data_IF_789182445393
#
_entry.id   IF_789182445393
#
_cell.length_a   1.000
_cell.length_b   1.000
_cell.length_c   1.000
_cell.angle_alpha   90.00
_cell.angle_beta   90.00
_cell.angle_gamma   90.00
#
_symmetry.space_group_name_H-M   'P 1'
#
loop_
_entity.id
_entity.type
_entity.pdbx_description
1 polymer ?
#
# COMPACT_ATOMS: atom_id res chain seq x y z
N UNK A 1 48.76 -33.18 71.93
CA UNK A 1 50.21 -33.16 71.54
C UNK A 1 50.11 -33.24 69.40
N UNK A 2 50.98 -32.57 68.99
CA UNK A 2 51.83 -31.67 69.01
C UNK A 2 51.82 -31.16 67.79
N UNK A 3 52.58 -30.01 67.32
CA UNK A 3 52.34 -28.82 66.12
C UNK A 3 53.80 -29.26 65.42
N UNK A 4 53.39 -29.27 64.09
CA UNK A 4 54.28 -28.52 63.20
C UNK A 4 53.91 -28.54 61.71
N UNK A 5 53.80 -27.52 60.95
CA UNK A 5 54.41 -26.83 60.10
C UNK A 5 55.58 -26.91 60.12
N UNK A 6 56.93 -26.85 58.63
CA UNK A 6 56.34 -26.04 58.00
C UNK A 6 56.79 -26.36 55.81
N UNK A 7 56.89 -25.44 55.54
CA UNK A 7 57.33 -25.51 53.87
C UNK A 7 56.87 -25.02 52.53
N UNK A 8 57.36 -23.98 52.56
CA UNK A 8 56.90 -22.61 51.67
C UNK A 8 57.98 -23.50 50.11
N UNK A 9 57.26 -23.56 48.77
CA UNK A 9 58.28 -23.81 47.77
C UNK A 9 57.16 -23.25 46.72
N UNK A 10 57.14 -21.50 45.76
CA UNK A 10 56.86 -21.04 45.14
C UNK A 10 57.19 -21.73 43.24
N UNK A 11 56.02 -21.14 42.91
CA UNK A 11 56.86 -21.09 41.26
C UNK A 11 56.38 -22.08 39.95
N UNK A 12 55.55 -22.85 39.32
CA UNK A 12 55.65 -22.08 38.11
C UNK A 12 54.13 -21.81 37.82
N UNK A 13 53.51 -20.67 37.37
CA UNK A 13 52.46 -20.68 36.69
C UNK A 13 52.44 -21.00 35.35
N UNK A 14 51.73 -22.36 35.01
CA UNK A 14 51.72 -22.76 33.64
C UNK A 14 51.06 -22.02 32.28
N UNK A 15 51.91 -21.04 31.60
CA UNK A 15 51.33 -20.10 30.99
C UNK A 15 50.48 -20.90 29.68
N UNK A 16 49.15 -20.17 29.80
CA UNK A 16 48.40 -20.81 29.06
C UNK A 16 49.14 -20.92 27.48
N UNK A 17 49.12 -22.01 25.86
CA UNK A 17 49.13 -21.79 24.90
C UNK A 17 48.74 -20.51 24.84
N UNK A 18 49.18 -19.22 23.40
CA UNK A 18 48.70 -18.65 22.79
C UNK A 18 47.45 -19.49 21.44
N UNK A 19 46.72 -19.85 21.55
CA UNK A 19 45.90 -19.97 20.83
C UNK A 19 46.45 -18.69 19.31
N UNK A 20 46.58 -19.36 18.35
CA UNK A 20 46.66 -18.62 17.22
C UNK A 20 45.66 -17.80 16.80
N UNK A 21 45.68 -16.25 16.82
CA UNK A 21 44.56 -15.56 16.24
C UNK A 21 44.25 -15.92 15.15
N UNK A 22 42.83 -15.94 14.68
CA UNK A 22 42.40 -15.95 13.18
C UNK A 22 42.95 -14.90 12.73
N UNK A 23 43.30 -14.78 11.69
CA UNK A 23 43.86 -13.65 10.63
C UNK A 23 42.07 -12.72 10.21
N UNK A 24 42.13 -11.72 10.72
CA UNK A 24 41.37 -10.53 10.45
C UNK A 24 40.64 -10.72 9.21
N UNK A 25 39.79 -11.93 9.30
CA UNK A 25 38.89 -11.36 7.93
C UNK A 25 38.24 -9.61 7.80
N UNK A 26 39.02 -9.12 7.20
CA UNK A 26 38.54 -7.79 6.89
C UNK A 26 37.09 -7.75 6.62
N UNK A 27 36.38 -7.14 7.53
CA UNK A 27 35.16 -6.65 7.21
C UNK A 27 34.52 -6.60 5.80
N UNK A 28 33.74 -6.96 5.49
CA UNK A 28 33.11 -6.62 3.70
C UNK A 28 32.61 -5.23 4.18
N UNK A 29 33.44 -4.61 3.17
CA UNK A 29 33.10 -2.73 2.92
C UNK A 29 31.84 -2.60 3.43
N UNK A 30 31.27 -1.56 3.94
CA UNK A 30 30.15 -1.25 3.99
C UNK A 30 29.37 -0.73 3.13
N UNK A 31 27.83 -1.42 2.60
CA UNK A 31 27.16 -1.36 1.81
C UNK A 31 27.37 0.29 0.93
N UNK A 32 27.78 0.74 -0.22
CA UNK A 32 27.56 1.80 -0.63
C UNK A 32 26.15 2.44 -0.43
N UNK A 33 25.60 3.93 0.04
CA UNK A 33 24.72 4.58 0.25
C UNK A 33 23.86 4.62 -0.88
N UNK A 34 22.83 3.76 -0.82
CA UNK A 34 22.26 3.22 -2.00
C UNK A 34 21.63 4.52 -3.27
N UNK A 35 22.18 4.58 -4.59
CA UNK A 35 21.98 5.25 -5.45
C UNK A 35 20.57 6.52 -5.67
N UNK A 36 20.37 7.47 -5.18
CA UNK A 36 19.32 8.66 -4.33
C UNK A 36 18.08 7.83 -5.11
N UNK A 37 17.09 7.31 -4.21
CA UNK A 37 15.84 6.40 -4.70
C UNK A 37 15.12 7.48 -5.67
N UNK A 38 14.89 7.60 -6.91
CA UNK A 38 14.40 8.27 -7.59
C UNK A 38 12.62 8.84 -7.05
N UNK A 39 12.98 10.25 -5.95
CA UNK A 39 11.96 10.46 -5.27
C UNK A 39 10.61 10.11 -6.49
N UNK A 40 9.69 10.50 -5.80
CA UNK A 40 8.76 9.86 -6.60
C UNK A 40 8.23 10.72 -7.87
N UNK A 41 8.22 10.02 -8.86
CA UNK A 41 7.85 10.51 -10.29
C UNK A 41 7.49 11.58 -10.39
N UNK A 42 8.01 13.24 -10.97
CA UNK A 42 8.07 14.74 -10.81
C UNK A 42 6.12 14.38 -11.40
N UNK A 43 5.41 13.52 -12.67
CA UNK A 43 4.31 13.29 -12.21
C UNK A 43 3.37 13.51 -11.41
N UNK A 44 3.79 12.53 -9.99
CA UNK A 44 3.28 12.01 -8.99
C UNK A 44 3.65 13.16 -8.25
N UNK A 45 4.49 13.62 -7.87
CA UNK A 45 4.82 14.60 -6.97
C UNK A 45 4.08 15.96 -7.34
N UNK A 46 3.83 16.13 -8.79
CA UNK A 46 2.93 17.18 -9.37
C UNK A 46 1.10 17.22 -9.25
N UNK A 47 0.97 15.55 -8.83
CA UNK A 47 -0.32 15.08 -8.84
C UNK A 47 -0.66 14.86 -7.16
N UNK A 48 0.65 15.09 -6.00
CA UNK A 48 0.24 15.40 -4.95
C UNK A 48 0.13 16.50 -4.46
N UNK A 49 1.32 17.45 -5.02
CA UNK A 49 0.96 18.84 -5.17
C UNK A 49 -0.63 19.34 -4.82
N UNK A 50 -0.92 18.93 -6.52
CA UNK A 50 -2.36 19.29 -6.91
C UNK A 50 -3.51 18.83 -6.19
N UNK A 51 -3.50 17.64 -5.57
CA UNK A 51 -3.87 16.73 -4.89
C UNK A 51 -4.30 17.52 -3.35
N UNK A 52 -3.22 17.94 -2.70
CA UNK A 52 -3.20 19.10 -1.78
C UNK A 52 -3.68 20.52 -1.94
N UNK A 53 -3.21 20.79 -3.03
CA UNK A 53 -3.84 22.00 -3.36
C UNK A 53 -5.52 22.35 -3.45
N UNK A 54 -5.99 20.70 -3.91
CA UNK A 54 -7.59 20.53 -4.08
C UNK A 54 -8.24 20.46 -2.80
N UNK A 55 -7.38 19.94 -1.29
CA UNK A 55 -7.78 20.08 -0.45
C UNK A 55 -7.72 21.43 0.58
N UNK A 56 -6.56 21.77 0.13
CA UNK A 56 -6.43 23.12 1.22
C UNK A 56 -6.69 24.63 -0.01
N UNK A 57 -6.98 25.00 -1.18
CA UNK A 57 -7.62 25.88 -1.68
C UNK A 57 -9.31 25.50 -1.94
N UNK A 58 -9.55 26.67 -1.28
CA UNK A 58 -10.79 27.06 -1.18
C UNK A 58 -11.52 26.43 -2.37
N UNK A 59 -12.11 25.31 -2.50
CA UNK A 59 -13.26 24.69 -3.95
C UNK A 59 -14.41 25.92 -4.34
N UNK A 60 -14.28 27.29 -3.83
CA UNK A 60 -14.82 28.33 -4.14
C UNK A 60 -14.35 28.91 -5.13
N UNK A 61 -13.18 28.61 -5.78
CA UNK A 61 -12.30 29.60 -6.68
C UNK A 61 -12.60 29.05 -8.33
N UNK A 62 -12.50 27.61 -7.77
CA UNK A 62 -11.85 27.05 -9.56
C UNK A 62 -13.24 26.35 -10.01
N UNK A 63 -14.33 26.52 -8.84
CA UNK A 63 -15.71 25.89 -10.03
C UNK A 63 -16.22 26.73 -10.62
N UNK A 64 -15.58 28.08 -10.54
CA UNK A 64 -16.30 29.39 -11.54
C UNK A 64 -15.33 29.23 -12.83
N UNK A 65 -13.94 29.23 -12.96
CA UNK A 65 -12.97 28.97 -14.09
C UNK A 65 -13.77 27.90 -15.46
N UNK A 66 -14.24 26.55 -15.25
CA UNK A 66 -14.97 25.27 -15.91
C UNK A 66 -16.46 25.28 -16.61
N UNK A 67 -17.06 26.26 -16.52
CA UNK A 67 -18.36 26.41 -17.05
C UNK A 67 -19.56 25.50 -16.85
N UNK A 68 -19.08 25.43 -15.67
CA UNK A 68 -19.88 24.30 -14.21
C UNK A 68 -21.11 24.06 -13.96
N UNK A 69 -21.95 25.05 -14.69
CA UNK A 69 -23.31 25.10 -13.69
C UNK A 69 -24.39 23.70 -13.74
N UNK A 70 -24.24 23.42 -15.15
CA UNK A 70 -24.90 22.29 -15.36
C UNK A 70 -24.48 20.78 -14.96
N UNK A 71 -23.46 20.89 -14.78
CA UNK A 71 -22.74 19.64 -14.22
C UNK A 71 -22.87 19.99 -12.60
N UNK A 72 -22.75 20.25 -12.05
CA UNK A 72 -22.94 19.96 -10.56
C UNK A 72 -24.12 19.78 -10.38
N UNK A 73 -25.24 20.93 -11.26
CA UNK A 73 -26.45 20.52 -11.13
C UNK A 73 -27.47 19.05 -11.25
N UNK A 74 -26.72 18.54 -12.41
CA UNK A 74 -26.91 17.42 -12.39
C UNK A 74 -26.52 16.04 -11.39
N UNK A 75 -25.35 16.29 -11.31
CA UNK A 75 -24.52 15.93 -9.93
C UNK A 75 -25.36 15.42 -8.34
N UNK A 76 -25.68 17.07 -8.41
CA UNK A 76 -26.72 17.36 -7.35
C UNK A 76 -28.11 16.57 -7.58
N UNK A 77 -28.80 16.20 -8.53
CA UNK A 77 -30.17 15.96 -8.74
C UNK A 77 -29.59 14.23 -8.85
N UNK A 78 -28.58 13.96 -9.05
CA UNK A 78 -28.34 12.52 -9.31
C UNK A 78 -28.28 11.92 -7.76
N UNK A 79 -27.50 12.52 -6.99
CA UNK A 79 -27.66 12.42 -5.70
C UNK A 79 -28.94 12.58 -4.90
N UNK A 80 -29.83 12.91 -5.42
CA UNK A 80 -31.24 13.04 -4.87
C UNK A 80 -32.60 12.01 -5.43
N UNK A 81 -31.38 11.79 -6.28
CA UNK A 81 -32.81 10.74 -7.28
C UNK A 81 -32.96 9.60 -6.07
N UNK A 82 -34.28 9.06 -6.42
CA UNK A 82 -34.66 7.79 -5.77
C UNK A 82 -34.04 6.71 -5.63
N UNK A 83 -32.93 6.53 -7.08
CA UNK A 83 -31.98 5.18 -7.18
C UNK A 83 -31.00 5.78 -5.75
N UNK A 84 -30.04 6.41 -5.97
CA UNK A 84 -29.34 7.18 -4.97
C UNK A 84 -29.57 7.16 -3.67
N UNK A 85 -30.97 7.22 -3.65
CA UNK A 85 -31.69 6.82 -1.93
C UNK A 85 -31.87 5.49 -1.93
N UNK A 86 -31.85 4.46 -2.55
CA UNK A 86 -32.02 3.10 -2.63
C UNK A 86 -30.15 2.53 -2.54
N UNK A 87 -29.74 3.07 -2.98
CA UNK A 87 -28.16 2.90 -2.85
C UNK A 87 -27.86 2.81 -1.55
N UNK A 88 -27.76 4.15 -1.02
CA UNK A 88 -27.36 4.60 0.17
C UNK A 88 -28.17 4.13 1.30
N UNK A 89 -29.28 3.36 0.79
CA UNK A 89 -29.80 2.62 2.11
C UNK A 89 -29.25 1.33 1.97
N UNK A 90 -29.05 0.40 0.95
CA UNK A 90 -28.29 -0.55 0.64
C UNK A 90 -27.01 -0.32 1.38
N UNK A 91 -26.16 0.83 1.32
CA UNK A 91 -25.09 1.12 1.89
C UNK A 91 -24.83 0.94 3.31
N UNK A 92 -26.11 1.82 3.65
CA UNK A 92 -26.15 1.52 5.18
C UNK A 92 -26.59 0.73 6.01
N UNK A 93 -27.29 -0.39 5.32
CA UNK A 93 -27.63 -1.70 6.08
C UNK A 93 -26.35 -2.30 5.79
N UNK A 94 -25.57 -2.50 4.85
CA UNK A 94 -24.39 -2.98 4.43
C UNK A 94 -23.54 -2.09 5.82
N UNK A 95 -22.82 -1.22 5.87
CA UNK A 95 -22.23 -0.90 7.00
C UNK A 95 -23.10 -1.42 8.57
N UNK A 96 -24.29 -1.70 8.85
CA UNK A 96 -24.92 -2.58 10.06
C UNK A 96 -24.61 -3.76 9.75
N UNK A 97 -25.03 -4.26 8.95
CA UNK A 97 -24.47 -5.57 8.97
C UNK A 97 -22.83 -5.87 9.52
N UNK A 98 -21.99 -5.18 9.40
CA UNK A 98 -20.72 -5.50 9.66
C UNK A 98 -20.45 -5.05 10.93
N UNK A 99 -21.19 -3.99 11.24
CA UNK A 99 -21.12 -3.67 12.83
C UNK A 99 -21.55 -4.50 13.75
N UNK A 100 -22.80 -5.19 12.95
CA UNK A 100 -23.15 -6.65 14.15
C UNK A 100 -22.42 -7.55 13.99
N UNK A 101 -21.66 -7.85 12.77
CA UNK A 101 -20.78 -9.26 12.86
C UNK A 101 -19.54 -8.73 13.90
N UNK A 102 -19.08 -7.46 13.66
CA UNK A 102 -17.98 -6.83 14.83
C UNK A 102 -18.61 -6.94 16.38
N UNK A 103 -20.30 -7.50 16.69
CA UNK A 103 -20.52 -7.08 17.35
C UNK A 103 -20.47 -6.13 18.42
N UNK A 104 -20.52 -4.99 17.84
CA UNK A 104 -20.74 -3.61 18.41
C UNK A 104 -22.23 -3.11 18.14
N UNK A 105 -22.58 -2.35 19.23
CA UNK A 105 -23.58 -1.47 19.46
C UNK A 105 -23.29 -0.56 18.14
N UNK A 106 -24.63 0.25 17.77
CA UNK A 106 -24.30 1.80 17.11
C UNK A 106 -23.75 2.84 17.84
N UNK A 107 -24.06 3.17 19.16
CA UNK A 107 -23.29 3.77 20.14
C UNK A 107 -21.57 3.47 20.23
N UNK A 108 -21.78 1.83 20.62
CA UNK A 108 -19.88 1.93 21.01
C UNK A 108 -19.24 1.79 19.58
N UNK A 109 -19.90 1.39 18.40
CA UNK A 109 -18.94 1.93 16.85
C UNK A 109 -18.91 3.91 17.04
N UNK A 110 -20.49 4.35 17.20
CA UNK A 110 -20.30 5.86 17.59
C UNK A 110 -18.81 6.47 18.28
N UNK A 111 -18.45 5.97 19.38
CA UNK A 111 -17.60 6.51 20.87
C UNK A 111 -16.32 5.81 19.89
N UNK A 112 -16.24 4.26 19.38
CA UNK A 112 -14.75 4.11 18.88
C UNK A 112 -14.60 5.01 17.82
N UNK A 113 -15.13 5.53 16.99
CA UNK A 113 -15.10 6.60 15.80
C UNK A 113 -14.92 7.77 15.90
N UNK A 114 -15.09 7.74 17.33
CA UNK A 114 -15.09 9.40 17.78
C UNK A 114 -15.91 10.38 17.31
N UNK A 115 -17.43 10.01 17.09
CA UNK A 115 -18.26 10.98 16.61
C UNK A 115 -18.79 11.95 17.63
N UNK A 116 -18.88 13.09 17.65
CA UNK A 116 -19.66 13.70 18.28
C UNK A 116 -21.36 13.46 18.35
N UNK A 117 -21.80 13.74 17.43
CA UNK A 117 -23.17 13.15 16.95
C UNK A 117 -23.23 11.38 16.91
N UNK A 118 -24.25 10.86 17.43
CA UNK A 118 -24.30 9.57 17.71
C UNK A 118 -25.20 9.11 16.89
N UNK A 119 -26.19 10.21 16.64
CA UNK A 119 -27.34 10.17 16.26
C UNK A 119 -27.28 9.97 14.37
N UNK A 120 -25.58 10.40 14.45
CA UNK A 120 -25.63 10.36 12.74
C UNK A 120 -25.52 8.86 11.87
N UNK A 121 -24.90 7.99 12.73
CA UNK A 121 -24.74 6.55 12.58
C UNK A 121 -26.13 5.99 12.33
N UNK A 122 -26.73 6.16 13.21
CA UNK A 122 -28.31 5.51 13.17
C UNK A 122 -29.01 5.85 11.61
N UNK A 123 -28.62 7.16 11.77
CA UNK A 123 -29.18 7.90 10.50
C UNK A 123 -28.78 7.13 9.08
N UNK A 124 -27.39 7.28 9.29
CA UNK A 124 -26.43 6.65 8.09
C UNK A 124 -26.80 4.66 7.70
N UNK A 125 -26.98 4.17 8.80
CA UNK A 125 -27.59 2.56 8.33
C UNK A 125 -29.04 2.81 7.92
N UNK A 126 -29.54 3.94 8.61
CA UNK A 126 -31.00 4.01 7.84
C UNK A 126 -30.94 4.26 6.13
N UNK A 127 -29.74 5.07 5.90
CA UNK A 127 -29.32 5.53 4.44
C UNK A 127 -29.60 6.89 4.39
N UNK A 128 -30.59 7.95 5.44
CA UNK A 128 -30.53 8.85 5.70
C UNK A 128 -30.05 10.34 5.57
N UNK A 129 -28.63 9.74 5.86
CA UNK A 129 -27.77 10.66 6.10
C UNK A 129 -26.16 10.17 5.29
N UNK A 130 -25.72 11.03 5.15
CA UNK A 130 -24.36 10.70 4.31
C UNK A 130 -22.95 10.70 4.93
N UNK A 131 -22.10 9.74 4.75
CA UNK A 131 -20.74 9.69 5.02
C UNK A 131 -20.10 10.70 4.90
N UNK A 132 -18.82 11.64 5.40
CA UNK A 132 -17.94 12.19 4.89
C UNK A 132 -16.66 11.03 4.67
N UNK A 133 -15.76 11.40 3.52
CA UNK A 133 -14.72 10.38 3.11
C UNK A 133 -13.64 9.54 4.35
N UNK A 134 -13.67 10.69 5.22
CA UNK A 134 -12.63 10.62 6.38
C UNK A 134 -13.52 9.76 7.50
N UNK A 135 -14.60 9.61 7.48
CA UNK A 135 -15.42 8.55 8.57
C UNK A 135 -15.54 7.40 7.45
N UNK A 136 -15.49 7.08 6.25
CA UNK A 136 -15.65 6.35 5.60
C UNK A 136 -14.04 5.52 5.65
N UNK A 137 -12.98 6.26 6.11
CA UNK A 137 -11.83 5.38 6.31
C UNK A 137 -11.54 5.18 7.61
N UNK A 138 -12.20 6.21 8.91
CA UNK A 138 -12.18 5.27 10.36
C UNK A 138 -12.53 4.16 9.72
N UNK A 139 -14.11 3.92 9.34
CA UNK A 139 -15.42 2.34 8.94
C UNK A 139 -14.11 1.50 8.55
N UNK A 140 -13.73 1.80 7.64
CA UNK A 140 -12.70 0.89 7.24
C UNK A 140 -11.74 0.24 7.79
N UNK A 141 -10.85 0.93 8.91
CA UNK A 141 -10.19 0.45 9.75
C UNK A 141 -10.70 -0.13 10.60
N UNK A 142 -11.71 -0.06 11.27
CA UNK A 142 -12.45 -0.94 12.37
C UNK A 142 -13.42 -1.66 11.69
N UNK A 143 -14.37 -1.88 11.06
CA UNK A 143 -14.90 -2.85 10.40
C UNK A 143 -14.70 -3.72 9.19
N UNK A 144 -13.57 -3.14 8.60
CA UNK A 144 -12.57 -3.87 7.20
C UNK A 144 -11.63 -3.91 7.10
N UNK A 145 -10.94 -4.23 8.59
CA UNK A 145 -9.50 -4.58 8.57
C UNK A 145 -9.05 -5.86 7.17
N UNK A 146 -9.62 -6.77 7.23
CA UNK A 146 -8.91 -7.60 6.13
C UNK A 146 -9.32 -7.13 4.54
N UNK A 147 -10.17 -6.38 4.36
CA UNK A 147 -10.32 -5.94 3.11
C UNK A 147 -10.52 -4.50 3.20
N UNK A 148 -10.02 -3.82 3.08
CA UNK A 148 -9.96 -2.60 3.38
C UNK A 148 -10.69 -1.52 2.01
N UNK A 149 -9.92 -1.91 1.03
CA UNK A 149 -9.78 -1.27 -0.39
C UNK A 149 -11.60 -1.54 -1.19
N UNK A 150 -12.12 -2.69 -1.33
CA UNK A 150 -13.73 -2.83 -1.43
C UNK A 150 -14.80 -1.96 -0.80
N UNK A 151 -13.86 -2.03 0.17
CA UNK A 151 -15.38 -1.84 1.91
C UNK A 151 -14.91 0.26 0.89
N UNK A 152 -14.03 1.08 1.17
CA UNK A 152 -13.63 2.24 0.71
C UNK A 152 -14.15 2.68 -0.50
N UNK A 153 -14.22 2.06 -1.36
CA UNK A 153 -14.69 2.15 -3.12
C UNK A 153 -15.90 2.20 -3.03
N UNK A 154 -16.53 1.11 -2.05
CA UNK A 154 -18.18 0.96 -2.58
C UNK A 154 -18.77 2.25 -1.63
N UNK A 155 -18.42 2.72 -0.19
CA UNK A 155 -19.16 4.06 0.52
C UNK A 155 -18.94 5.32 -0.98
N UNK A 156 -17.29 5.29 -1.18
CA UNK A 156 -17.24 6.68 -1.50
C UNK A 156 -17.93 6.99 -2.59
N UNK A 157 -18.57 5.71 -3.44
CA UNK A 157 -18.89 5.39 -4.75
C UNK A 157 -20.50 5.87 -4.30
N UNK A 158 -21.24 5.74 -3.50
CA UNK A 158 -22.08 5.58 -3.23
C UNK A 158 -22.64 7.06 -2.08
N UNK A 159 -21.76 7.48 -1.17
CA UNK A 159 -21.86 8.53 -0.67
C UNK A 159 -21.16 9.96 -1.22
N UNK A 160 -20.37 9.71 -2.41
CA UNK A 160 -19.62 10.89 -2.99
C UNK A 160 -18.88 10.31 -4.29
N UNK A 161 -19.50 10.37 -5.16
CA UNK A 161 -19.68 10.01 -6.43
C UNK A 161 -18.61 10.99 -7.28
N UNK A 162 -19.01 11.90 -6.96
CA UNK A 162 -17.75 13.25 -7.43
C UNK A 162 -16.15 12.63 -7.29
N UNK A 163 -16.06 12.36 -5.91
CA UNK A 163 -14.94 12.34 -5.27
C UNK A 163 -14.33 10.57 -5.96
N UNK A 164 -15.65 9.56 -5.94
CA UNK A 164 -14.72 8.27 -6.59
C UNK A 164 -14.86 8.70 -8.16
N UNK A 165 -15.69 9.21 -8.88
CA UNK A 165 -14.94 9.73 -10.13
C UNK A 165 -13.12 10.34 -10.05
N UNK A 166 -12.89 11.00 -9.28
CA UNK A 166 -11.90 11.95 -8.89
C UNK A 166 -10.83 10.24 -8.94
N UNK A 167 -11.15 9.87 -7.97
CA UNK A 167 -10.00 8.25 -7.88
C UNK A 167 -9.96 7.64 -8.87
N UNK A 168 -11.02 6.91 -9.33
CA UNK A 168 -11.29 6.49 -10.59
C UNK A 168 -9.99 7.01 -11.77
N UNK A 169 -10.23 8.16 -11.94
CA UNK A 169 -9.18 9.04 -13.35
C UNK A 169 -8.00 8.83 -12.58
N UNK A 170 -7.96 8.74 -11.18
CA UNK A 170 -6.55 8.26 -10.29
C UNK A 170 -5.64 7.10 -10.31
N UNK A 171 -6.89 6.11 -10.89
CA UNK A 171 -6.73 4.93 -11.50
C UNK A 171 -6.16 4.08 -10.24
N UNK A 172 -7.32 4.75 -8.55
CA UNK A 172 -7.09 3.69 -8.29
C UNK A 172 -8.15 2.65 -7.95
N UNK A 173 -8.95 2.44 -9.10
CA UNK A 173 -10.42 1.52 -9.81
C UNK A 173 -9.22 0.40 -10.12
N UNK A 174 -8.32 0.90 -10.74
CA UNK A 174 -6.62 -0.75 -11.47
C UNK A 174 -5.98 -0.89 -9.87
N UNK A 175 -6.10 -0.62 -8.98
CA UNK A 175 -5.42 -0.87 -8.08
C UNK A 175 -5.49 -2.38 -7.02
N UNK A 176 -6.99 -2.97 -7.38
CA UNK A 176 -7.11 -3.95 -6.72
C UNK A 176 -6.42 -5.44 -7.68
N UNK A 177 -6.55 -4.72 -8.92
CA UNK A 177 -6.03 -5.43 -10.24
C UNK A 177 -4.58 -5.97 -10.11
N UNK A 178 -3.98 -5.05 -10.17
CA UNK A 178 -2.43 -4.89 -10.63
C UNK A 178 -2.02 -5.76 -8.78
N UNK A 179 -2.81 -5.79 -8.06
CA UNK A 179 -2.30 -6.02 -6.26
C UNK A 179 -2.67 -7.84 -6.64
N UNK A 180 -3.73 -8.08 -7.63
CA UNK A 180 -3.78 -9.81 -7.55
C UNK A 180 -3.16 -10.03 -8.52
N UNK A 181 -2.26 -8.89 -9.79
CA UNK A 181 -1.73 -9.75 -10.37
C UNK A 181 -0.01 -9.56 -10.03
N UNK A 182 0.17 -8.97 -9.04
CA UNK A 182 1.79 -9.03 -8.35
C UNK A 182 1.15 -10.11 -7.27
N UNK A 183 0.55 -10.60 -6.70
CA UNK A 183 -0.10 -11.38 -5.79
C UNK A 183 0.42 -12.96 -6.91
N UNK A 184 0.13 -13.17 -7.98
CA UNK A 184 0.25 -14.21 -8.65
C UNK A 184 1.27 -14.60 -8.90
N UNK A 185 2.73 -13.37 -9.21
CA UNK A 185 3.63 -14.02 -9.42
C UNK A 185 4.40 -14.30 -7.89
N UNK A 186 3.82 -13.70 -7.48
CA UNK A 186 4.71 -13.60 -5.68
C UNK A 186 4.62 -15.20 -5.58
N UNK A 187 3.46 -15.66 -5.73
CA UNK A 187 2.84 -17.09 -5.57
C UNK A 187 3.45 -18.03 -6.68
N UNK A 188 3.99 -17.78 -7.28
CA UNK A 188 4.83 -18.78 -8.38
C UNK A 188 6.13 -18.61 -8.03
N UNK A 189 7.37 -17.56 -7.23
CA UNK A 189 7.95 -17.44 -6.31
C UNK A 189 8.14 -18.46 -5.04
N UNK A 190 6.45 -17.98 -4.31
CA UNK A 190 6.07 -18.74 -2.84
C UNK A 190 6.35 -20.28 -3.03
N UNK A 191 5.36 -20.81 -3.76
CA UNK A 191 5.58 -22.17 -4.12
C UNK A 191 6.41 -23.22 -4.39
N UNK A 192 7.89 -22.46 -4.61
CA UNK A 192 9.07 -23.23 -5.00
C UNK A 192 10.04 -23.09 -4.04
N UNK A 193 9.96 -24.56 -3.14
CA UNK A 193 11.06 -24.18 -2.02
C UNK A 193 12.43 -23.89 -2.59
N UNK A 194 12.82 -24.93 -3.40
CA UNK A 194 13.89 -24.80 -3.82
C UNK A 194 14.53 -23.01 -4.53
N UNK A 195 14.01 -22.43 -4.88
CA UNK A 195 14.09 -21.25 -4.89
C UNK A 195 14.89 -20.55 -3.50
N UNK A 196 14.19 -20.62 -2.55
CA UNK A 196 14.49 -20.19 -1.11
C UNK A 196 15.92 -21.07 -1.03
N UNK A 197 15.81 -21.82 -1.36
CA UNK A 197 17.67 -22.43 -0.89
C UNK A 197 18.88 -22.04 -1.67
N UNK A 198 18.67 -21.15 -2.44
CA UNK A 198 19.61 -20.86 -3.52
C UNK A 198 20.45 -20.26 -3.07
N UNK A 199 21.77 -20.27 -3.47
CA UNK A 199 22.54 -19.00 -3.16
C UNK A 199 22.26 -17.81 -3.91
N UNK A 200 22.86 -16.35 -3.57
CA UNK A 200 22.62 -15.88 -4.46
C UNK A 200 23.09 -15.39 -5.60
N UNK A 201 24.24 -15.84 -5.71
CA UNK A 201 24.50 -16.27 -7.39
C UNK A 201 23.68 -16.54 -8.14
N UNK A 202 23.13 -18.03 -7.68
CA UNK A 202 22.11 -18.89 -8.55
C UNK A 202 20.87 -17.80 -8.62
N UNK A 203 20.18 -17.38 -7.58
CA UNK A 203 18.95 -16.54 -7.54
C UNK A 203 19.10 -15.44 -8.38
N UNK A 204 20.51 -14.57 -8.51
CA UNK A 204 20.40 -13.76 -9.35
C UNK A 204 20.52 -14.07 -11.03
N UNK A 205 21.07 -15.12 -10.97
CA UNK A 205 20.80 -15.57 -12.67
C UNK A 205 19.60 -16.48 -12.84
N UNK A 206 18.89 -17.48 -11.70
CA UNK A 206 17.38 -17.03 -11.98
C UNK A 206 16.64 -15.93 -12.02
N UNK A 207 16.63 -14.86 -12.02
CA UNK A 207 16.23 -13.67 -11.62
C UNK A 207 16.29 -12.76 -13.09
N UNK A 208 17.57 -13.06 -13.27
CA UNK A 208 17.72 -12.54 -14.70
C UNK A 208 17.25 -12.88 -15.93
N UNK A 209 17.07 -14.19 -15.91
CA UNK A 209 16.89 -15.27 -16.95
C UNK A 209 14.95 -15.19 -16.85
N UNK A 210 14.56 -14.94 -15.68
CA UNK A 210 13.22 -14.60 -15.48
C UNK A 210 12.81 -13.54 -16.55
N UNK A 211 13.12 -12.31 -15.84
CA UNK A 211 13.58 -10.71 -16.27
C UNK A 211 13.85 -10.98 -17.79
N UNK A 212 14.08 -11.53 -18.23
CA UNK A 212 14.24 -11.52 -19.98
C UNK A 212 12.98 -12.53 -20.71
N UNK A 213 12.92 -13.63 -19.97
CA UNK A 213 11.91 -14.38 -20.22
C UNK A 213 10.26 -13.90 -20.46
N UNK A 214 10.04 -12.56 -19.30
CA UNK A 214 8.79 -11.77 -19.37
C UNK A 214 8.89 -10.77 -20.08
N UNK A 215 9.86 -10.11 -20.30
CA UNK A 215 10.44 -9.52 -21.46
C UNK A 215 9.44 -9.68 -22.63
N UNK A 216 9.98 -11.12 -23.33
CA UNK A 216 9.88 -11.74 -24.02
C UNK A 216 8.36 -12.05 -24.04
N UNK A 217 7.90 -12.55 -23.15
CA UNK A 217 6.67 -13.14 -22.72
C UNK A 217 5.69 -11.66 -23.50
N UNK A 218 5.86 -10.40 -22.97
CA UNK A 218 5.20 -9.55 -22.59
C UNK A 218 5.08 -8.44 -24.23
N UNK A 219 6.33 -8.90 -24.95
CA UNK A 219 6.21 -8.27 -26.36
C UNK A 219 5.06 -9.41 -27.48
N UNK A 220 5.55 -10.63 -26.52
CA UNK A 220 4.40 -11.37 -27.70
C UNK A 220 3.03 -10.75 -27.56
N UNK A 221 2.54 -11.27 -25.96
CA UNK A 221 1.54 -10.49 -25.56
C UNK A 221 1.28 -8.94 -26.38
N UNK A 222 1.77 -8.51 -26.14
CA UNK A 222 1.51 -6.81 -26.80
C UNK A 222 1.52 -7.00 -28.49
N UNK A 223 1.73 -7.87 -28.86
CA UNK A 223 1.72 -8.09 -30.94
C UNK A 223 0.32 -8.75 -30.55
N UNK A 224 -0.23 -9.98 -30.00
CA UNK A 224 -1.48 -10.10 -29.78
C UNK A 224 -2.80 -9.60 -29.52
N UNK A 225 -2.60 -8.48 -29.01
CA UNK A 225 -3.40 -7.33 -27.91
C UNK A 225 -3.54 -6.27 -28.92
N UNK A 226 -2.43 -5.70 -30.09
CA UNK A 226 -2.04 -4.65 -31.04
C UNK A 226 -1.57 -3.58 -30.28
N UNK A 227 -1.06 -3.91 -29.22
CA UNK A 227 -0.52 -2.69 -28.27
C UNK A 227 0.41 -2.48 -28.71
N UNK A 228 0.80 -1.61 -29.67
CA UNK A 228 2.19 -0.73 -29.56
C UNK A 228 3.12 -0.31 -28.78
N UNK A 229 4.36 -0.85 -28.27
CA UNK A 229 4.97 -0.66 -27.29
C UNK A 229 5.08 0.81 -27.32
N UNK A 230 5.45 1.39 -26.59
CA UNK A 230 6.23 3.45 -26.40
C UNK A 230 7.56 2.45 -27.16
N UNK A 231 8.40 3.58 -27.78
CA UNK A 231 9.69 2.94 -27.87
C UNK A 231 10.62 2.81 -26.91
N UNK A 232 11.02 1.38 -26.58
CA UNK A 232 12.03 1.24 -25.17
C UNK A 232 13.15 2.42 -25.77
N UNK A 233 13.62 3.11 -24.61
CA UNK A 233 14.75 4.13 -24.66
C UNK A 233 16.06 3.25 -25.23
N UNK A 234 16.03 3.81 -26.18
CA UNK A 234 17.30 3.48 -26.79
C UNK A 234 18.52 3.77 -25.95
N UNK A 235 18.85 2.37 -25.29
CA UNK A 235 20.19 2.44 -24.56
C UNK A 235 21.34 2.51 -25.61
N UNK A 236 21.77 4.10 -25.05
CA UNK A 236 23.17 4.71 -26.53
C UNK A 236 24.26 3.82 -26.09
N UNK A 237 25.03 3.01 -26.91
CA UNK A 237 26.05 2.29 -26.62
C UNK A 237 27.50 3.91 -25.73
N UNK A 238 27.54 3.30 -25.00
CA UNK A 238 28.94 4.42 -23.98
C UNK A 238 30.18 3.63 -24.79
N UNK A 239 30.52 4.88 -25.94
CA UNK A 239 31.64 5.00 -26.46
C UNK A 239 32.90 4.25 -25.42
N UNK A 240 33.76 3.83 -25.09
CA UNK A 240 34.79 3.63 -24.27
C UNK A 240 35.83 4.71 -25.22
N UNK A 241 36.08 5.60 -24.66
CA UNK A 241 37.40 6.57 -24.61
C UNK A 241 38.24 5.88 -23.75
#
# INVERSE_FOLDING_TARGET
>A
MAQRRPGKKSGQRRRPRRRARPAAVEAPPAPEPAPNEPGLPAALQAALVRGLGAIAGNVSGRMAAAGGGVGLQIGKALLLSPEAGRMRREAGRYVRELRELAGLTVDELAEALEVSDHSLLAAVEKGTATLSFELILRLSSLLARNDPVPFIAKLTRTYNPVLWKLLESWGIGRIPLHLERERRFVNVYRARDAARELSDLAFDRVLAFTQAAFELALDLAAREEGISQPEGRKRTPRRRK
#
